data_IF_113868633038
#
_entry.id   IF_113868633038
#
_cell.length_a   1.000
_cell.length_b   1.000
_cell.length_c   1.000
_cell.angle_alpha   90.00
_cell.angle_beta   90.00
_cell.angle_gamma   90.00
#
_symmetry.space_group_name_H-M   'P 1'
#
loop_
_entity.id
_entity.type
_entity.pdbx_description
1 polymer ?
#
# COMPACT_ATOMS: atom_id res chain seq x y z
N UNK A 1 38.48 -16.93 -21.10
CA UNK A 1 37.54 -16.79 -22.46
C UNK A 1 35.80 -17.17 -22.00
N UNK A 2 35.81 -15.90 -21.34
CA UNK A 2 33.92 -15.76 -21.14
C UNK A 2 33.07 -14.94 -22.20
N UNK A 3 32.74 -15.69 -22.68
CA UNK A 3 31.48 -16.13 -23.48
C UNK A 3 30.06 -15.53 -23.49
N UNK A 4 30.62 -14.15 -23.37
CA UNK A 4 28.95 -13.52 -23.29
C UNK A 4 27.98 -13.59 -24.14
N UNK A 5 27.13 -13.46 -23.45
CA UNK A 5 26.05 -14.34 -24.22
C UNK A 5 25.15 -13.50 -25.17
N UNK A 6 25.17 -12.99 -26.61
CA UNK A 6 24.10 -12.10 -27.15
C UNK A 6 23.17 -11.62 -26.26
N UNK A 7 22.21 -10.29 -26.18
CA UNK A 7 21.29 -9.97 -25.81
C UNK A 7 19.98 -10.08 -26.62
N UNK A 8 19.15 -10.87 -26.34
CA UNK A 8 17.52 -11.49 -26.73
C UNK A 8 17.50 -10.59 -28.35
N UNK A 9 17.36 -9.65 -27.81
CA UNK A 9 17.06 -8.63 -28.98
C UNK A 9 18.17 -8.50 -30.40
N UNK A 10 19.08 -8.61 -30.18
CA UNK A 10 20.37 -8.70 -31.16
C UNK A 10 19.95 -10.17 -31.80
N UNK A 11 19.30 -10.80 -31.13
CA UNK A 11 19.33 -12.49 -31.87
C UNK A 11 18.32 -12.97 -32.70
N UNK A 12 16.95 -11.99 -32.12
CA UNK A 12 15.44 -12.01 -32.40
C UNK A 12 16.32 -11.05 -33.80
N UNK A 13 17.11 -9.71 -33.47
CA UNK A 13 17.14 -9.28 -35.35
C UNK A 13 17.34 -10.33 -36.37
N UNK A 14 18.52 -10.98 -35.99
CA UNK A 14 19.39 -11.66 -36.72
C UNK A 14 18.84 -12.92 -37.83
N UNK A 15 17.58 -13.22 -36.71
CA UNK A 15 16.39 -14.18 -37.16
C UNK A 15 16.07 -14.17 -38.46
N UNK A 16 15.21 -12.59 -38.53
CA UNK A 16 14.49 -11.98 -38.87
C UNK A 16 15.61 -11.37 -40.30
N UNK A 17 16.68 -11.40 -40.49
CA UNK A 17 17.57 -11.02 -41.07
C UNK A 17 18.13 -11.84 -42.16
N UNK A 18 18.24 -13.15 -41.24
CA UNK A 18 18.26 -14.51 -41.96
C UNK A 18 17.65 -15.62 -42.58
N UNK A 19 16.20 -15.40 -42.27
CA UNK A 19 14.80 -15.52 -42.44
C UNK A 19 15.04 -17.12 -42.12
N UNK A 20 15.07 -17.75 -40.92
CA UNK A 20 15.17 -18.69 -40.48
C UNK A 20 13.61 -19.10 -40.22
N UNK A 21 13.98 -20.69 -40.07
CA UNK A 21 12.23 -21.37 -40.17
C UNK A 21 12.54 -21.11 -39.05
N UNK A 22 10.94 -20.51 -38.69
CA UNK A 22 10.12 -20.87 -37.34
C UNK A 22 10.43 -21.83 -36.63
N UNK A 23 10.21 -22.90 -36.84
CA UNK A 23 10.50 -24.43 -36.14
C UNK A 23 12.00 -24.43 -35.29
N UNK A 24 13.19 -23.81 -36.31
CA UNK A 24 14.50 -23.66 -35.89
C UNK A 24 14.44 -22.49 -34.86
N UNK A 25 13.84 -21.31 -34.74
CA UNK A 25 13.59 -20.84 -33.57
C UNK A 25 12.84 -21.01 -32.34
N UNK A 26 12.26 -21.48 -32.91
CA UNK A 26 11.28 -22.73 -31.59
C UNK A 26 12.31 -23.90 -30.99
N UNK A 27 12.94 -24.37 -31.59
CA UNK A 27 14.42 -25.16 -31.16
C UNK A 27 15.20 -24.48 -30.59
N UNK A 28 15.88 -23.54 -30.86
CA UNK A 28 16.57 -22.69 -30.21
C UNK A 28 16.22 -21.45 -29.05
N UNK A 29 14.99 -21.46 -28.93
CA UNK A 29 14.51 -20.78 -27.77
C UNK A 29 14.01 -22.23 -26.99
N UNK A 30 13.87 -23.39 -26.97
CA UNK A 30 13.83 -24.13 -25.99
C UNK A 30 15.37 -24.95 -25.85
N UNK A 31 16.21 -25.15 -26.51
CA UNK A 31 17.73 -25.20 -25.98
C UNK A 31 17.59 -24.22 -25.37
N UNK A 32 17.57 -23.36 -25.81
CA UNK A 32 18.23 -21.79 -24.59
C UNK A 32 17.95 -22.20 -23.25
N UNK A 33 16.31 -22.02 -23.33
CA UNK A 33 15.38 -22.74 -22.30
C UNK A 33 15.63 -23.87 -21.06
N UNK A 34 16.11 -24.92 -21.67
CA UNK A 34 16.90 -25.98 -21.53
C UNK A 34 18.19 -25.62 -20.98
N UNK A 35 18.89 -24.66 -21.45
CA UNK A 35 20.35 -24.34 -20.70
C UNK A 35 20.22 -23.29 -19.61
N UNK A 36 19.08 -22.99 -19.38
CA UNK A 36 19.05 -22.29 -17.71
C UNK A 36 19.15 -23.27 -16.80
N UNK A 37 20.36 -23.47 -16.30
CA UNK A 37 20.61 -24.89 -15.68
C UNK A 37 19.65 -24.44 -14.04
N UNK A 38 18.60 -25.46 -13.82
CA UNK A 38 18.20 -25.65 -13.31
C UNK A 38 18.86 -25.09 -11.40
N UNK A 39 18.45 -24.18 -11.14
CA UNK A 39 18.68 -23.78 -9.95
C UNK A 39 18.66 -24.32 -8.59
N UNK A 40 19.21 -25.10 -8.27
CA UNK A 40 19.39 -25.94 -7.22
C UNK A 40 18.36 -25.36 -6.10
N UNK A 41 17.44 -26.95 -5.93
CA UNK A 41 16.47 -26.76 -4.95
C UNK A 41 16.77 -25.87 -3.57
N UNK A 42 18.24 -26.63 -3.01
CA UNK A 42 19.36 -26.17 -2.23
C UNK A 42 19.29 -24.17 -2.30
N UNK A 43 19.48 -23.69 -3.33
CA UNK A 43 20.29 -22.64 -3.37
C UNK A 43 18.72 -21.46 -3.25
N UNK A 44 17.50 -22.25 -3.80
CA UNK A 44 16.30 -21.53 -3.48
C UNK A 44 15.45 -21.60 -2.19
N UNK A 45 15.98 -22.82 -1.37
CA UNK A 45 15.27 -22.95 -0.05
C UNK A 45 16.25 -21.49 1.04
N UNK A 46 17.32 -21.69 0.43
CA UNK A 46 18.09 -20.73 1.34
C UNK A 46 17.85 -19.20 1.19
N UNK A 47 17.38 -19.20 -0.25
CA UNK A 47 17.32 -17.80 -0.83
C UNK A 47 15.71 -16.93 0.15
N UNK A 48 14.93 -18.48 -0.07
CA UNK A 48 13.56 -18.32 0.37
C UNK A 48 13.68 -17.82 2.18
N UNK A 49 14.01 -18.85 3.19
CA UNK A 49 14.43 -19.07 4.36
C UNK A 49 14.35 -17.89 4.86
N UNK A 50 15.83 -16.62 4.54
CA UNK A 50 15.88 -15.84 5.03
C UNK A 50 15.54 -14.57 4.73
N UNK A 51 14.72 -14.02 3.85
CA UNK A 51 13.99 -12.90 3.75
C UNK A 51 12.73 -13.73 4.52
N UNK A 52 11.86 -14.75 4.82
CA UNK A 52 10.92 -14.99 5.46
C UNK A 52 10.85 -15.30 7.09
N UNK A 53 11.64 -15.92 7.46
CA UNK A 53 12.76 -15.70 8.70
C UNK A 53 12.61 -14.37 9.37
N UNK A 54 12.97 -13.06 8.80
CA UNK A 54 13.29 -11.42 9.12
C UNK A 54 11.22 -11.08 8.64
N UNK A 55 10.79 -11.48 8.09
CA UNK A 55 9.37 -11.15 7.66
C UNK A 55 8.88 -11.99 9.24
N UNK A 56 8.97 -12.71 9.20
CA UNK A 56 8.02 -13.65 10.26
C UNK A 56 8.55 -13.06 12.15
N UNK A 57 10.29 -12.63 12.11
CA UNK A 57 10.24 -11.77 13.37
C UNK A 57 9.62 -10.42 13.33
N UNK A 58 9.58 -9.85 12.29
CA UNK A 58 8.97 -8.48 11.92
C UNK A 58 7.58 -8.64 12.43
N UNK A 59 6.62 -9.65 12.03
CA UNK A 59 5.37 -9.59 12.13
C UNK A 59 5.15 -9.95 14.03
N UNK A 60 5.92 -11.16 14.34
CA UNK A 60 5.93 -10.91 15.87
C UNK A 60 6.64 -9.33 16.58
N UNK A 61 6.80 -8.54 16.56
CA UNK A 61 7.60 -7.67 17.00
C UNK A 61 6.33 -6.49 16.42
N UNK A 62 5.67 -6.55 15.70
CA UNK A 62 4.79 -5.51 15.11
C UNK A 62 3.38 -6.48 15.88
N UNK A 63 3.03 -7.46 15.88
CA UNK A 63 2.31 -8.03 17.19
C UNK A 63 2.67 -7.49 19.00
N UNK A 64 3.55 -7.89 19.35
CA UNK A 64 4.14 -7.29 20.71
C UNK A 64 3.87 -5.60 20.60
N UNK A 65 4.14 -5.07 19.41
CA UNK A 65 3.52 -3.43 19.41
C UNK A 65 2.13 -3.22 19.77
N UNK A 66 1.29 -3.97 19.05
CA UNK A 66 -0.11 -3.80 19.09
C UNK A 66 -0.49 -4.20 20.67
N UNK A 67 -0.06 -5.59 20.88
CA UNK A 67 0.13 -5.85 22.58
C UNK A 67 0.65 -4.56 23.65
N UNK A 68 1.44 -3.77 23.30
CA UNK A 68 1.74 -3.00 24.22
C UNK A 68 0.49 -2.09 24.01
N UNK A 69 0.52 -1.24 22.40
CA UNK A 69 -0.30 0.26 22.43
C UNK A 69 -1.84 -0.16 23.23
N UNK A 70 -2.36 -1.74 22.88
CA UNK A 70 -4.05 -1.57 23.29
C UNK A 70 -4.10 -1.43 24.65
N UNK A 71 -2.76 -1.27 25.76
CA UNK A 71 -2.77 -0.60 26.84
C UNK A 71 -2.96 0.98 26.63
N UNK A 72 -2.71 1.50 25.81
CA UNK A 72 -2.54 3.10 25.67
C UNK A 72 -4.09 3.09 25.52
N UNK A 73 -4.26 5.10 26.15
CA UNK A 73 -5.36 5.79 26.25
C UNK A 73 -5.93 5.94 25.01
N UNK A 74 -5.28 5.68 23.43
CA UNK A 74 -5.91 5.88 22.12
C UNK A 74 -6.62 4.92 22.36
N UNK A 75 -6.34 3.03 22.35
CA UNK A 75 -7.22 2.07 22.48
C UNK A 75 -7.83 1.80 23.54
N UNK A 76 -7.87 2.31 24.61
CA UNK A 76 -9.05 2.33 25.47
C UNK A 76 -10.12 3.50 25.56
N UNK A 77 -10.15 4.34 25.10
CA UNK A 77 -10.99 5.67 24.94
C UNK A 77 -11.42 5.59 23.25
N UNK A 78 -10.55 4.88 22.79
CA UNK A 78 -11.36 4.53 20.72
C UNK A 78 -11.20 2.97 20.48
N UNK A 79 -11.83 2.13 20.86
CA UNK A 79 -11.82 0.48 20.67
C UNK A 79 -11.82 0.17 18.98
N UNK A 80 -11.81 1.47 18.20
CA UNK A 80 -12.54 1.44 16.86
C UNK A 80 -11.35 1.52 15.73
N UNK A 81 -10.35 1.67 16.57
CA UNK A 81 -8.81 1.49 16.16
C UNK A 81 -8.13 0.04 16.14
N UNK A 82 -9.16 -0.76 16.80
CA UNK A 82 -8.60 -1.78 16.47
C UNK A 82 -9.34 -2.69 15.26
N UNK A 83 -10.23 -2.06 14.47
CA UNK A 83 -10.79 -2.17 13.04
C UNK A 83 -10.40 -1.57 12.58
N UNK A 84 -9.56 -0.17 12.36
CA UNK A 84 -8.78 0.24 11.37
C UNK A 84 -7.67 -0.16 11.23
N UNK A 85 -6.56 -1.09 12.12
CA UNK A 85 -5.66 -1.91 12.57
C UNK A 85 -5.40 -2.47 11.40
N UNK A 86 -5.79 -3.61 10.96
CA UNK A 86 -6.36 -5.07 9.83
C UNK A 86 -6.02 -4.12 8.46
N UNK A 87 -6.77 -3.37 8.48
CA UNK A 87 -7.79 -2.68 7.03
C UNK A 87 -6.55 -1.30 6.72
N UNK A 88 -5.62 -1.03 7.82
CA UNK A 88 -4.61 -0.13 7.28
C UNK A 88 -3.31 -0.76 7.22
N UNK A 89 -2.95 -2.14 7.74
CA UNK A 89 -2.59 -3.25 7.08
C UNK A 89 -2.33 -3.49 5.70
N UNK A 90 -3.73 -3.74 5.34
CA UNK A 90 -4.14 -4.36 4.45
C UNK A 90 -3.71 -2.84 3.38
N UNK A 91 -4.00 -1.98 3.51
CA UNK A 91 -4.33 -0.92 2.77
C UNK A 91 -2.41 -0.51 2.25
N UNK A 92 -1.53 -0.80 3.69
CA UNK A 92 -0.07 -0.97 2.67
C UNK A 92 -0.13 -1.87 2.13
N UNK A 93 0.01 -3.23 1.90
CA UNK A 93 0.16 -4.12 1.12
C UNK A 93 -0.31 -3.85 0.06
N UNK A 94 -1.51 -3.09 -0.12
CA UNK A 94 -2.25 -3.06 -1.70
C UNK A 94 -1.29 -1.60 -2.48
N UNK A 95 -1.14 -0.61 -1.66
CA UNK A 95 -0.05 0.49 -1.92
C UNK A 95 1.11 0.15 -2.18
N UNK A 96 1.95 -1.40 -1.59
CA UNK A 96 3.39 -1.29 -2.32
C UNK A 96 3.06 -2.68 -3.67
N UNK A 97 2.87 -3.42 -3.88
CA UNK A 97 1.89 -4.35 -4.78
C UNK A 97 1.64 -2.98 -6.18
N UNK A 98 0.65 -1.99 -6.18
CA UNK A 98 0.13 -1.18 -6.54
C UNK A 98 1.38 -0.55 -7.05
N UNK A 99 2.15 -0.11 -6.31
CA UNK A 99 3.46 1.22 -6.67
C UNK A 99 4.45 0.17 -7.68
N UNK A 100 4.64 -0.84 -7.44
CA UNK A 100 5.23 -1.74 -7.69
C UNK A 100 4.78 -2.12 -9.14
N UNK A 101 4.14 -3.25 -9.25
CA UNK A 101 3.44 -2.88 -10.54
C UNK A 101 3.28 -1.87 -11.48
N UNK A 102 3.08 -0.70 -11.30
CA UNK A 102 3.25 0.03 -11.88
C UNK A 102 4.36 0.62 -12.29
N UNK A 103 5.44 0.86 -11.24
CA UNK A 103 6.89 1.26 -11.51
C UNK A 103 7.27 0.22 -12.60
N UNK A 104 7.21 -1.09 -12.22
CA UNK A 104 7.86 -2.36 -13.16
C UNK A 104 6.86 -2.31 -14.63
N UNK A 105 6.21 -2.06 -14.64
CA UNK A 105 5.74 -1.76 -16.29
C UNK A 105 6.34 -0.43 -16.70
N UNK A 106 6.68 0.45 -16.23
CA UNK A 106 7.03 1.98 -16.16
C UNK A 106 8.56 1.96 -16.61
N UNK A 107 9.22 0.42 -15.56
CA UNK A 107 10.40 0.51 -16.13
C UNK A 107 11.07 -0.26 -17.33
N UNK A 108 9.84 -1.29 -17.68
CA UNK A 108 10.28 -2.19 -19.03
C UNK A 108 9.60 -1.25 -20.61
N UNK A 109 8.45 -0.31 -20.48
CA UNK A 109 8.17 0.45 -21.10
C UNK A 109 10.04 1.56 -21.36
N UNK A 110 10.34 1.94 -20.77
CA UNK A 110 11.48 2.95 -20.84
C UNK A 110 11.46 3.87 -20.42
N UNK A 111 10.12 4.26 -19.61
CA UNK A 111 9.81 5.76 -19.37
C UNK A 111 10.18 5.88 -17.63
N UNK A 112 10.71 5.22 -17.04
CA UNK A 112 11.18 5.28 -15.64
C UNK A 112 11.86 6.72 -15.40
N UNK A 113 12.70 6.65 -16.74
CA UNK A 113 13.73 7.75 -16.31
C UNK A 113 12.97 9.50 -16.03
N UNK A 114 12.02 9.37 -16.46
CA UNK A 114 11.87 10.78 -16.53
C UNK A 114 10.99 10.76 -15.11
N UNK A 115 10.96 12.18 -14.53
CA UNK A 115 10.72 12.06 -13.16
C UNK A 115 9.50 12.48 -12.56
N UNK A 116 8.99 13.43 -13.71
CA UNK A 116 7.47 13.72 -13.85
C UNK A 116 6.75 12.84 -13.74
N UNK A 117 6.67 11.32 -14.56
CA UNK A 117 5.92 10.17 -14.75
C UNK A 117 6.13 9.68 -13.39
N UNK A 118 7.28 9.47 -12.61
CA UNK A 118 7.31 8.56 -11.91
C UNK A 118 6.88 9.15 -10.31
N UNK A 119 6.71 10.82 -10.49
CA UNK A 119 5.82 11.26 -9.44
C UNK A 119 4.15 11.58 -9.67
N UNK A 120 3.94 11.39 -10.98
CA UNK A 120 2.95 11.34 -11.03
C UNK A 120 2.29 10.17 -10.43
N UNK A 121 2.59 9.01 -10.87
CA UNK A 121 2.17 7.30 -10.25
C UNK A 121 2.17 7.28 -9.29
N UNK A 122 3.35 7.79 -8.14
CA UNK A 122 3.34 8.06 -6.85
C UNK A 122 2.50 8.82 -6.18
N UNK A 123 1.89 9.87 -6.89
CA UNK A 123 0.70 10.90 -6.49
C UNK A 123 -0.35 10.43 -6.27
N UNK A 124 -0.70 10.32 -7.74
CA UNK A 124 -1.97 8.97 -8.16
C UNK A 124 -2.09 7.67 -6.75
N UNK A 125 -1.53 6.92 -6.77
CA UNK A 125 -0.91 5.70 -5.77
C UNK A 125 -1.45 6.60 -4.25
N UNK A 126 -0.70 7.46 -3.69
CA UNK A 126 -1.34 8.16 -3.11
C UNK A 126 -1.94 8.82 -2.94
N UNK A 127 -2.96 9.28 -3.61
CA UNK A 127 -3.96 9.91 -3.54
C UNK A 127 -5.19 8.67 -3.42
N UNK A 128 -5.35 7.01 -3.94
CA UNK A 128 -6.26 6.21 -3.50
C UNK A 128 -5.71 5.97 -2.29
N UNK A 129 -4.77 6.08 -1.64
CA UNK A 129 -4.83 5.39 -0.30
C UNK A 129 -5.64 6.37 0.65
N UNK A 130 -5.39 7.87 0.25
CA UNK A 130 -6.35 8.82 1.45
C UNK A 130 -8.07 8.12 1.03
N UNK A 131 -8.36 7.95 -0.24
CA UNK A 131 -10.04 7.78 -0.33
C UNK A 131 -10.07 6.27 0.54
N UNK A 132 -9.12 5.33 0.05
CA UNK A 132 -9.70 4.14 0.84
C UNK A 132 -9.67 4.19 2.40
N UNK A 133 -8.12 4.90 2.66
CA UNK A 133 -8.39 5.68 4.29
C UNK A 133 -9.73 5.85 4.75
N UNK A 134 -10.04 7.19 4.33
CA UNK A 134 -11.27 7.71 5.01
C UNK A 134 -12.42 7.23 4.46
N UNK A 135 -12.63 6.33 3.41
CA UNK A 135 -13.87 5.20 3.24
C UNK A 135 -13.66 4.13 4.52
N UNK A 136 -12.62 3.71 4.81
CA UNK A 136 -12.65 2.34 5.91
C UNK A 136 -12.73 3.19 7.02
N UNK A 137 -12.08 4.51 7.78
CA UNK A 137 -12.16 5.27 9.00
C UNK A 137 -13.61 5.71 8.88
N UNK A 138 -14.68 6.02 8.21
CA UNK A 138 -15.73 6.38 8.62
C UNK A 138 -16.18 5.00 8.35
N UNK A 139 -16.82 3.72 7.66
CA UNK A 139 -17.54 2.84 7.55
C UNK A 139 -16.81 1.98 9.56
N UNK A 140 -15.34 2.33 10.06
CA UNK A 140 -15.01 2.03 10.98
C UNK A 140 -15.67 2.59 12.29
N UNK A 141 -16.32 3.96 12.13
CA UNK A 141 -16.60 5.06 13.01
C UNK A 141 -18.23 4.95 13.26
N UNK A 142 -19.31 4.04 11.70
CA UNK A 142 -20.05 4.13 11.50
C UNK A 142 -20.48 2.52 12.67
N UNK A 143 -19.89 1.89 12.54
CA UNK A 143 -19.84 0.19 12.93
C UNK A 143 -19.63 0.51 14.63
N UNK A 144 -19.03 1.35 14.93
CA UNK A 144 -18.89 1.55 16.44
C UNK A 144 -19.79 2.56 16.99
N UNK A 145 -20.34 3.71 16.58
CA UNK A 145 -21.95 3.88 16.57
C UNK A 145 -22.95 3.02 16.68
N UNK A 146 -22.85 1.78 16.27
CA UNK A 146 -24.13 1.26 16.24
C UNK A 146 -23.75 0.51 17.52
N UNK A 147 -22.41 -0.14 17.30
CA UNK A 147 -21.86 -1.09 18.68
C UNK A 147 -21.99 -0.10 19.67
N UNK A 148 -21.76 1.35 20.13
CA UNK A 148 -21.71 2.15 21.18
C UNK A 148 -23.35 2.08 21.52
N UNK A 149 -24.59 1.78 20.71
CA UNK A 149 -25.68 2.09 20.73
C UNK A 149 -26.22 1.19 21.69
N UNK A 150 -25.80 -0.19 21.26
CA UNK A 150 -26.50 -1.73 21.75
C UNK A 150 -26.70 -1.58 22.80
N UNK A 151 -25.90 -1.44 23.54
CA UNK A 151 -25.45 -1.07 25.15
C UNK A 151 -26.70 -0.38 25.69
N UNK A 152 -26.55 1.00 25.30
CA UNK A 152 -26.81 2.62 26.26
C UNK A 152 -27.99 2.84 25.80
N UNK A 153 -29.02 2.26 24.38
CA UNK A 153 -29.68 2.64 23.93
C UNK A 153 -30.16 4.66 24.08
N UNK A 154 -29.35 5.36 24.24
CA UNK A 154 -29.44 6.43 23.52
C UNK A 154 -28.22 6.72 22.79
N UNK A 155 -28.58 7.89 21.83
CA UNK A 155 -27.64 7.70 20.87
C UNK A 155 -26.79 9.59 21.57
N UNK A 156 -25.78 10.03 22.14
CA UNK A 156 -25.34 10.97 22.08
C UNK A 156 -24.57 11.51 20.54
N UNK A 157 -24.96 11.96 20.25
CA UNK A 157 -24.58 13.36 19.20
C UNK A 157 -23.22 13.62 19.20
N UNK A 158 -22.73 14.44 20.41
CA UNK A 158 -21.52 15.01 20.41
C UNK A 158 -20.20 13.65 20.23
N UNK A 159 -20.57 12.73 21.65
CA UNK A 159 -19.62 11.83 21.00
C UNK A 159 -19.79 10.94 20.04
N UNK A 160 -20.79 10.46 19.12
CA UNK A 160 -20.60 10.45 18.01
C UNK A 160 -19.83 10.97 16.60
N UNK A 161 -20.17 12.18 16.61
CA UNK A 161 -19.08 13.39 16.23
C UNK A 161 -18.17 13.27 16.42
N UNK A 162 -17.56 12.99 17.57
CA UNK A 162 -16.44 13.01 18.23
C UNK A 162 -15.73 12.32 17.64
N UNK A 163 -15.90 11.15 18.05
CA UNK A 163 -15.35 9.72 17.61
C UNK A 163 -14.96 9.72 15.72
N UNK A 164 -15.73 9.78 15.32
CA UNK A 164 -16.15 9.72 13.74
C UNK A 164 -14.98 11.31 13.26
N UNK A 165 -15.33 12.36 14.04
CA UNK A 165 -13.90 13.35 13.96
C UNK A 165 -12.30 12.60 14.02
N UNK A 166 -12.02 12.21 15.73
CA UNK A 166 -11.02 11.63 15.96
C UNK A 166 -10.52 10.49 14.85
N UNK A 167 -11.18 9.25 14.18
CA UNK A 167 -11.02 8.66 13.89
C UNK A 167 -10.75 8.49 12.30
N UNK A 168 -11.55 9.78 11.93
CA UNK A 168 -10.91 10.56 10.21
C UNK A 168 -9.67 10.95 10.11
N UNK A 169 -9.71 11.43 11.43
CA UNK A 169 -7.92 12.83 11.69
C UNK A 169 -7.54 11.92 11.57
N UNK A 170 -7.62 10.83 12.29
CA UNK A 170 -6.24 10.00 12.66
C UNK A 170 -5.91 9.06 11.70
N UNK A 171 -6.78 8.31 10.76
CA UNK A 171 -6.85 7.52 9.86
C UNK A 171 -6.45 8.34 8.58
N UNK A 172 -6.52 9.33 7.92
CA UNK A 172 -6.20 10.38 6.96
C UNK A 172 -4.44 10.68 7.40
N UNK A 173 -4.09 11.16 8.41
CA UNK A 173 -2.73 11.58 9.03
C UNK A 173 -2.20 10.31 8.68
N UNK A 174 -2.08 9.18 9.56
CA UNK A 174 -1.16 7.97 9.87
C UNK A 174 -1.28 7.54 8.39
N UNK A 175 -1.77 7.53 7.83
CA UNK A 175 -1.80 6.70 6.40
C UNK A 175 -1.47 7.97 5.50
N UNK A 176 -1.53 9.43 5.42
CA UNK A 176 -0.59 10.08 5.14
C UNK A 176 1.44 9.71 5.12
N UNK A 177 1.38 9.71 6.25
CA UNK A 177 2.73 9.57 7.16
C UNK A 177 2.87 8.41 6.34
N UNK A 178 2.32 7.45 6.60
CA UNK A 178 2.93 5.82 6.37
C UNK A 178 2.89 5.78 4.84
N UNK A 179 2.36 5.93 4.31
CA UNK A 179 2.28 6.05 2.32
C UNK A 179 3.34 6.99 1.83
N UNK A 180 3.51 8.36 2.43
CA UNK A 180 4.83 8.80 2.53
C UNK A 180 6.40 8.17 3.16
N UNK A 181 6.22 7.44 3.92
CA UNK A 181 7.59 6.69 4.67
C UNK A 181 7.97 5.36 3.75
N UNK A 182 6.46 4.98 3.03
CA UNK A 182 6.82 3.89 2.29
C UNK A 182 7.32 4.16 0.82
N UNK A 183 7.11 5.31 0.12
CA UNK A 183 7.07 5.76 -0.93
C UNK A 183 8.70 6.23 -0.70
N UNK A 184 9.02 6.86 0.27
CA UNK A 184 10.56 7.44 0.70
C UNK A 184 11.42 5.66 0.83
N UNK A 185 11.22 4.75 1.65
CA UNK A 185 11.44 3.28 1.19
C UNK A 185 11.50 2.61 0.01
N UNK A 186 10.76 2.65 -0.96
CA UNK A 186 10.65 2.29 -2.10
C UNK A 186 11.86 2.84 -3.16
N UNK A 187 11.41 4.58 -2.95
CA UNK A 187 12.59 4.99 -4.02
C UNK A 187 14.16 4.81 -3.65
N UNK A 188 14.03 5.11 -2.62
CA UNK A 188 15.81 4.67 -1.30
C UNK A 188 16.46 3.07 -1.72
N UNK A 189 15.50 2.37 -1.68
CA UNK A 189 15.83 1.19 -2.43
C UNK A 189 16.53 1.07 -3.94
N UNK A 190 15.68 1.66 -4.86
CA UNK A 190 16.09 1.97 -5.97
C UNK A 190 17.35 2.66 -6.68
N UNK A 191 17.36 3.96 -5.29
CA UNK A 191 18.33 4.97 -5.48
C UNK A 191 20.00 4.05 -5.05
N UNK A 192 19.84 3.13 -4.54
CA UNK A 192 21.47 2.00 -4.37
C UNK A 192 21.61 1.27 -5.16
N UNK A 193 20.79 0.94 -6.26
CA UNK A 193 20.65 -0.15 -6.84
C UNK A 193 20.88 -1.72 -6.62
N UNK A 194 20.25 -1.55 -5.27
CA UNK A 194 19.86 -2.66 -4.91
C UNK A 194 18.23 -3.32 -5.65
N UNK A 195 18.22 -4.71 -5.67
CA UNK A 195 17.04 -4.59 -6.27
C UNK A 195 15.90 -4.86 -5.36
N UNK A 196 14.77 -4.21 -5.73
CA UNK A 196 13.72 -3.59 -4.31
C UNK A 196 13.18 -5.45 -3.84
N UNK A 197 12.86 -6.05 -5.00
CA UNK A 197 12.10 -6.92 -5.12
C UNK A 197 13.05 -8.29 -3.65
N UNK A 198 14.04 -8.27 -3.70
CA UNK A 198 15.02 -9.03 -2.64
C UNK A 198 15.48 -8.61 -1.52
N UNK A 199 15.56 -7.22 -1.16
CA UNK A 199 15.48 -6.23 0.03
C UNK A 199 14.75 -5.35 0.57
N UNK A 200 13.96 -5.00 0.22
CA UNK A 200 12.97 -4.44 0.50
C UNK A 200 11.15 -5.01 0.43
N UNK A 201 11.43 -6.59 -0.09
CA UNK A 201 9.52 -7.45 0.10
C UNK A 201 10.07 -7.56 1.79
N UNK A 202 10.93 -8.62 1.88
CA UNK A 202 11.01 -8.83 3.38
C UNK A 202 10.95 -7.71 4.82
N UNK A 203 11.78 -6.48 4.33
CA UNK A 203 11.78 -5.04 4.78
C UNK A 203 10.44 -4.47 5.29
N UNK A 204 10.16 -4.48 3.85
CA UNK A 204 8.88 -3.57 3.78
C UNK A 204 7.30 -4.68 4.78
N UNK A 205 7.73 -5.80 4.16
CA UNK A 205 6.83 -6.92 4.70
C UNK A 205 6.67 -6.61 6.49
N UNK A 206 7.99 -6.66 7.05
CA UNK A 206 8.08 -6.58 8.47
C UNK A 206 8.52 -5.62 9.02
N UNK A 207 8.79 -4.47 8.19
CA UNK A 207 9.33 -2.95 9.13
C UNK A 207 7.54 -1.90 8.76
N UNK A 208 7.00 -2.73 7.56
CA UNK A 208 5.64 -1.97 7.27
C UNK A 208 4.75 -1.97 8.34
N UNK A 209 4.71 -3.35 8.93
CA UNK A 209 3.62 -3.06 9.84
C UNK A 209 3.89 -2.86 11.23
N UNK A 210 5.40 -3.21 11.71
CA UNK A 210 5.55 -2.57 12.56
C UNK A 210 5.32 -1.07 12.41
N UNK A 211 5.86 -0.40 11.52
CA UNK A 211 5.71 1.16 11.28
C UNK A 211 4.25 2.01 11.01
N UNK A 212 3.22 1.00 10.42
CA UNK A 212 2.69 1.43 10.30
C UNK A 212 1.69 1.22 11.99
N UNK A 213 1.70 0.47 12.98
CA UNK A 213 1.31 0.11 14.71
C UNK A 213 1.66 1.48 14.76
N UNK A 214 3.06 1.63 15.21
CA UNK A 214 4.03 2.54 15.77
C UNK A 214 2.82 3.75 15.38
N UNK A 215 2.95 4.37 13.58
CA UNK A 215 2.56 5.86 13.22
C UNK A 215 0.94 5.99 13.89
N UNK A 216 0.16 4.76 13.55
CA UNK A 216 -1.03 4.76 14.26
C UNK A 216 -1.11 4.83 15.16
N UNK A 217 -0.55 4.57 16.35
CA UNK A 217 -0.82 4.67 17.70
C UNK A 217 -0.27 5.67 18.50
N UNK A 218 0.84 6.53 17.83
CA UNK A 218 1.75 7.94 18.03
C UNK A 218 0.44 8.51 17.61
N UNK A 219 0.09 9.07 16.50
CA UNK A 219 -0.33 9.88 15.27
C UNK A 219 -1.73 9.87 16.27
N UNK A 220 -2.46 8.84 16.37
CA UNK A 220 -3.72 8.84 17.31
C UNK A 220 -3.56 9.11 19.00
N UNK A 221 -2.83 9.10 19.59
CA UNK A 221 -2.56 9.53 20.48
C UNK A 221 -2.59 11.03 21.17
N UNK A 222 -1.74 11.43 19.63
CA UNK A 222 -1.57 12.37 19.88
C UNK A 222 -2.95 13.58 19.65
N UNK A 223 -3.75 13.35 18.24
CA UNK A 223 -4.63 13.48 18.26
C UNK A 223 -6.29 13.32 19.17
N UNK A 224 -5.80 11.74 20.25
CA UNK A 224 -6.56 12.12 21.14
C UNK A 224 -6.31 13.04 22.30
N UNK A 225 -5.06 13.78 22.60
CA UNK A 225 -5.03 14.00 23.84
C UNK A 225 -5.12 15.86 22.97
N UNK A 226 -4.51 16.41 21.97
CA UNK A 226 -5.19 17.53 21.46
C UNK A 226 -7.02 17.76 21.42
N UNK A 227 -7.47 16.72 20.79
CA UNK A 227 -8.98 16.67 21.18
C UNK A 227 -9.65 17.23 22.42
N UNK A 228 -8.87 16.23 23.56
CA UNK A 228 -9.15 15.93 24.84
C UNK A 228 -8.76 17.54 25.20
N UNK A 229 -7.78 18.48 25.05
CA UNK A 229 -7.84 19.49 25.29
C UNK A 229 -8.30 20.93 24.77
N UNK A 230 -8.62 21.00 23.55
CA UNK A 230 -9.25 22.13 22.75
C UNK A 230 -10.27 21.45 21.78
N UNK A 231 -11.47 21.34 22.07
CA UNK A 231 -12.60 20.92 21.63
C UNK A 231 -12.96 21.21 19.41
N UNK A 232 -12.69 22.32 19.46
CA UNK A 232 -12.82 23.42 18.23
C UNK A 232 -11.54 22.60 17.56
N UNK A 233 -10.15 21.97 17.70
CA UNK A 233 -9.57 21.46 16.80
C UNK A 233 -10.14 20.19 16.14
N UNK A 234 -11.22 19.59 16.90
CA UNK A 234 -11.57 18.59 15.88
C UNK A 234 -13.07 18.80 14.79
N UNK A 235 -13.44 19.66 14.90
CA UNK A 235 -14.31 20.35 13.59
C UNK A 235 -13.72 20.53 12.81
N UNK A 236 -12.31 21.33 13.25
CA UNK A 236 -11.45 22.27 12.15
C UNK A 236 -10.64 20.85 11.21
N UNK A 237 -10.17 20.08 11.92
CA UNK A 237 -9.62 18.88 11.72
C UNK A 237 -10.84 17.74 10.09
N UNK A 238 -12.32 17.50 11.08
CA UNK A 238 -13.08 17.11 10.08
C UNK A 238 -12.79 18.14 8.58
N UNK A 239 -13.39 19.16 8.98
CA UNK A 239 -13.84 19.73 7.62
C UNK A 239 -12.47 19.95 6.55
N UNK A 240 -11.30 20.06 7.10
CA UNK A 240 -9.63 19.82 6.49
C UNK A 240 -10.02 18.53 5.93
N UNK A 241 -10.39 17.64 6.28
CA UNK A 241 -10.53 16.01 5.59
C UNK A 241 -11.51 16.03 4.42
N UNK A 242 -12.59 16.53 5.39
CA UNK A 242 -13.89 16.36 3.74
C UNK A 242 -13.49 17.13 2.94
N UNK A 243 -12.70 18.55 3.00
CA UNK A 243 -12.63 19.69 1.70
C UNK A 243 -11.57 19.00 1.31
N UNK A 244 -10.37 18.05 1.81
CA UNK A 244 -9.47 17.50 1.16
C UNK A 244 -9.92 16.20 0.04
N UNK A 245 -10.59 15.27 0.98
CA UNK A 245 -11.30 14.48 0.22
C UNK A 245 -11.36 14.92 -1.08
N UNK A 246 -12.36 15.20 -1.81
CA UNK A 246 -12.69 15.30 -3.24
C UNK A 246 -12.05 15.66 -3.93
N UNK A 247 -10.15 16.57 -3.48
CA UNK A 247 -9.31 17.19 -4.08
C UNK A 247 -8.59 15.58 -4.50
N UNK A 248 -8.57 14.66 -3.36
CA UNK A 248 -7.51 13.42 -3.60
C UNK A 248 -8.43 12.70 -4.26
N UNK A 249 -10.21 12.64 -4.62
CA UNK A 249 -10.85 11.75 -5.80
C UNK A 249 -10.42 12.47 -7.02
N UNK A 250 -10.25 13.43 -7.20
CA UNK A 250 -10.27 14.42 -8.40
C UNK A 250 -8.46 13.88 -9.22
N UNK A 251 -8.01 13.82 -8.43
CA UNK A 251 -6.17 13.22 -8.46
C UNK A 251 -6.46 11.96 -8.29
N UNK A 252 -7.06 10.69 -8.31
CA UNK A 252 -6.74 9.66 -8.25
C UNK A 252 -7.85 9.52 -9.55
N UNK A 253 -9.06 9.56 -9.74
CA UNK A 253 -9.83 10.20 -11.09
C UNK A 253 -9.17 10.61 -12.56
N UNK A 254 -7.40 11.29 -12.09
CA UNK A 254 -6.75 11.63 -13.46
C UNK A 254 -6.06 10.27 -13.93
N UNK A 255 -5.88 9.53 -13.42
CA UNK A 255 -5.29 8.38 -13.88
C UNK A 255 -5.99 7.47 -14.90
N UNK A 256 -5.40 7.64 -15.80
CA UNK A 256 -5.66 6.82 -17.50
C UNK A 256 -6.24 5.18 -17.33
N UNK A 257 -5.76 4.39 -16.42
CA UNK A 257 -6.50 3.44 -16.17
C UNK A 257 -7.56 3.06 -15.63
N UNK A 258 -8.36 4.55 -15.23
CA UNK A 258 -9.88 4.44 -14.64
C UNK A 258 -10.71 4.92 -15.20
N UNK A 259 -10.31 5.71 -16.61
CA UNK A 259 -11.18 6.32 -17.19
C UNK A 259 -11.90 5.64 -18.61
N UNK A 260 -11.72 3.88 -18.09
CA UNK A 260 -12.66 3.54 -19.31
C UNK A 260 -13.95 2.82 -19.21
N UNK A 261 -14.10 3.20 -17.24
CA UNK A 261 -15.33 3.44 -16.95
C UNK A 261 -15.62 4.87 -16.51
N UNK A 262 -16.28 5.12 -16.89
CA UNK A 262 -16.76 6.53 -16.77
C UNK A 262 -18.43 7.09 -16.31
N UNK A 263 -19.32 6.10 -16.13
CA UNK A 263 -20.48 6.64 -16.42
C UNK A 263 -21.39 6.25 -15.03
N UNK A 264 -20.90 5.52 -13.80
CA UNK A 264 -21.69 4.80 -13.18
C UNK A 264 -21.17 5.13 -11.40
N UNK A 265 -20.12 6.01 -11.35
CA UNK A 265 -18.96 5.76 -10.09
C UNK A 265 -18.83 5.82 -8.53
N UNK A 266 -20.27 6.76 -8.11
CA UNK A 266 -20.66 7.21 -7.03
C UNK A 266 -20.80 5.86 -5.88
N UNK A 267 -21.34 5.17 -6.58
CA UNK A 267 -21.86 3.59 -5.93
C UNK A 267 -20.81 3.10 -5.96
N UNK A 268 -19.79 2.97 -7.38
CA UNK A 268 -19.26 1.62 -7.85
C UNK A 268 -17.56 2.13 -7.20
N UNK A 269 -17.00 3.09 -6.77
CA UNK A 269 -15.95 3.21 -6.34
C UNK A 269 -15.88 2.76 -4.80
N UNK A 270 -16.53 2.73 -4.21
CA UNK A 270 -16.26 2.43 -2.60
C UNK A 270 -16.44 0.61 -2.69
N UNK A 271 -17.29 0.00 -3.73
CA UNK A 271 -17.47 -1.21 -3.98
C UNK A 271 -16.08 -2.19 -5.04
N UNK A 272 -16.05 -0.70 -5.78
CA UNK A 272 -14.51 -1.37 -6.48
C UNK A 272 -12.64 -0.89 -5.47
N UNK A 273 -12.83 -0.66 -4.88
CA UNK A 273 -12.44 -0.42 -3.81
C UNK A 273 -12.17 -1.35 -2.96
N UNK A 274 -13.27 -1.92 -2.59
CA UNK A 274 -13.75 -3.14 -1.73
C UNK A 274 -13.44 -4.39 -2.54
N UNK A 275 -13.95 -4.48 -3.74
CA UNK A 275 -13.69 -5.69 -4.29
C UNK A 275 -11.87 -5.89 -4.60
N UNK A 276 -11.67 -4.84 -5.23
CA UNK A 276 -10.16 -4.95 -5.13
C UNK A 276 -8.93 -4.91 -3.63
N UNK A 277 -10.02 -4.94 -2.85
CA UNK A 277 -9.34 -5.35 -1.29
C UNK A 277 -9.95 -6.50 -1.13
N UNK A 278 -10.55 -7.44 -2.08
CA UNK A 278 -11.59 -8.50 -1.14
C UNK A 278 -10.87 -9.68 -2.34
N UNK A 279 -10.63 -9.32 -3.88
CA UNK A 279 -10.20 -10.26 -4.90
C UNK A 279 -8.39 -9.89 -5.36
N UNK A 280 -8.25 -10.30 -4.47
CA UNK A 280 -6.43 -10.85 -4.78
C UNK A 280 -6.28 -11.38 -6.22
#
# INVERSE_FOLDING_TARGET
>A
MTGGATPPYERAKSYHDEGVPVAQISQDVEIHVAGSSPESSYLLFFQVVFPFSIAGIGMVCAGVVLDIVQHWKLFKEVPEIFILVPALLGLKGNLEMTLASRLSTLANLGHLDNSTQRKEVILSNLALIQVQATVIAFLASAFAMILAWIPRGQFDWSHAALLCASSLATACCASLILSMLMAMVVIFSRKYNINPDNVATPIAASLGDLTTLAVLSVVGTIFLDAHLTESWLNIAVILIVLLIAPFWVRIALRDEGAKEVNYYYYDLFILKALSRLIGG
#
